data_IF_072299583628
#
_entry.id   IF_072299583628
#
_cell.length_a   1.000
_cell.length_b   1.000
_cell.length_c   1.000
_cell.angle_alpha   90.00
_cell.angle_beta   90.00
_cell.angle_gamma   90.00
#
_symmetry.space_group_name_H-M   'P 1'
#
loop_
_entity.id
_entity.type
_entity.pdbx_description
1 polymer ?
#
# COMPACT_ATOMS: atom_id res chain seq x y z
N UNK A 1 -0.33 17.60 -13.27
CA UNK A 1 0.96 16.56 -12.63
C UNK A 1 0.64 15.47 -11.93
N UNK A 2 -0.05 15.66 -11.12
CA UNK A 2 -0.96 14.66 -10.14
C UNK A 2 -1.24 13.54 -11.19
N UNK A 3 -2.31 13.86 -12.28
CA UNK A 3 -2.84 13.07 -13.27
C UNK A 3 -1.87 12.20 -13.54
N UNK A 4 -0.80 12.29 -14.31
CA UNK A 4 0.28 11.71 -14.74
C UNK A 4 0.49 10.50 -13.76
N UNK A 5 0.73 10.89 -12.51
CA UNK A 5 1.67 9.74 -11.48
C UNK A 5 0.59 8.84 -11.19
N UNK A 6 -1.09 9.29 -11.40
CA UNK A 6 -1.97 7.82 -10.99
C UNK A 6 -1.97 7.52 -11.66
N UNK A 7 -1.66 7.77 -12.95
CA UNK A 7 -1.64 7.03 -14.63
C UNK A 7 -0.73 5.45 -14.36
N UNK A 8 0.62 6.23 -14.00
CA UNK A 8 1.63 5.30 -13.52
C UNK A 8 1.50 4.51 -12.77
N UNK A 9 1.07 4.46 -11.10
CA UNK A 9 0.83 3.35 -10.17
C UNK A 9 -0.30 2.70 -10.90
N UNK A 10 -1.29 2.78 -11.61
CA UNK A 10 -2.29 1.97 -12.30
C UNK A 10 -1.54 1.17 -12.98
N UNK A 11 -1.19 1.47 -14.19
CA UNK A 11 -0.27 0.57 -15.23
C UNK A 11 0.92 0.24 -14.06
N UNK A 12 1.37 0.27 -13.79
CA UNK A 12 2.03 -0.52 -12.87
C UNK A 12 1.52 -2.08 -11.85
N UNK A 13 0.27 -1.71 -11.27
CA UNK A 13 -0.75 -2.76 -10.77
C UNK A 13 -1.07 -3.62 -11.85
N UNK A 14 -1.64 -3.01 -12.65
CA UNK A 14 -2.18 -4.00 -13.81
C UNK A 14 -0.93 -4.66 -14.46
N UNK A 15 0.67 -4.74 -14.62
CA UNK A 15 1.59 -5.57 -14.51
C UNK A 15 1.49 -6.37 -13.74
N UNK A 16 1.96 -6.26 -12.66
CA UNK A 16 1.66 -7.01 -11.38
C UNK A 16 0.18 -8.14 -11.56
N UNK A 17 -0.48 -7.73 -11.82
CA UNK A 17 -1.87 -8.40 -11.40
C UNK A 17 -1.94 -9.40 -12.54
N UNK A 18 -1.50 -8.74 -14.19
CA UNK A 18 -1.36 -9.52 -15.23
C UNK A 18 -1.04 -10.51 -15.14
N UNK A 19 -0.30 -12.00 -14.21
CA UNK A 19 0.32 -12.78 -14.06
C UNK A 19 0.63 -13.36 -12.97
N UNK A 20 -0.85 -13.67 -12.20
CA UNK A 20 -0.74 -14.13 -10.80
C UNK A 20 -1.52 -15.79 -11.13
N UNK A 21 -2.01 -16.03 -12.47
CA UNK A 21 -2.82 -17.58 -12.24
C UNK A 21 -1.55 -18.69 -12.85
N UNK A 22 -0.05 -18.68 -12.27
CA UNK A 22 0.24 -19.70 -12.48
C UNK A 22 0.60 -20.60 -10.97
N UNK A 23 0.34 -20.04 -9.79
CA UNK A 23 0.47 -20.22 -8.61
C UNK A 23 -0.38 -20.56 -7.37
N UNK A 24 -1.69 -20.19 -7.79
CA UNK A 24 -2.19 -19.75 -6.75
C UNK A 24 -3.03 -21.62 -6.10
N UNK A 25 -2.24 -22.29 -5.84
CA UNK A 25 -2.86 -23.45 -4.83
C UNK A 25 -2.00 -23.60 -3.82
N UNK A 26 -2.92 -23.33 -2.74
CA UNK A 26 -2.55 -23.53 -1.06
C UNK A 26 -2.17 -23.08 -0.27
N UNK A 27 -3.03 -21.98 0.64
CA UNK A 27 -2.81 -21.39 2.16
C UNK A 27 -3.21 -21.80 2.46
N UNK A 28 -2.95 -22.19 4.28
CA UNK A 28 -3.58 -22.54 5.44
C UNK A 28 -4.01 -21.09 6.20
N UNK A 29 -5.07 -21.83 7.16
CA UNK A 29 -6.05 -20.93 7.80
C UNK A 29 -4.65 -20.66 9.26
N UNK A 30 -4.93 -19.51 9.59
CA UNK A 30 -4.84 -19.30 10.99
C UNK A 30 -5.53 -17.62 11.51
N UNK A 31 -5.18 -17.54 12.63
CA UNK A 31 -5.99 -16.99 13.90
C UNK A 31 -6.61 -15.72 13.73
N UNK A 32 -7.43 -14.86 13.79
CA UNK A 32 -7.90 -13.92 14.19
C UNK A 32 -7.36 -13.08 15.24
N UNK A 33 -6.85 -12.11 15.16
CA UNK A 33 -6.68 -10.56 16.15
C UNK A 33 -6.14 -9.72 15.38
N UNK A 34 -6.60 -8.52 15.45
CA UNK A 34 -6.02 -7.30 15.89
C UNK A 34 -7.17 -6.22 15.23
N UNK A 35 -7.95 -5.70 16.69
CA UNK A 35 -9.18 -4.65 16.75
C UNK A 35 -8.75 -3.60 17.42
N UNK A 36 -8.40 -2.76 15.76
CA UNK A 36 -7.58 -0.82 16.45
C UNK A 36 -8.22 0.11 14.67
N UNK A 37 -9.02 0.93 15.20
CA UNK A 37 -9.17 2.20 15.12
C UNK A 37 -8.24 3.08 14.02
N UNK A 38 -8.18 2.80 12.66
CA UNK A 38 -7.86 4.25 11.96
C UNK A 38 -9.07 3.94 10.90
N UNK A 39 -9.64 5.23 10.52
CA UNK A 39 -10.07 5.45 9.17
C UNK A 39 -9.04 5.62 7.85
N UNK A 40 -9.48 4.48 7.10
CA UNK A 40 -8.72 4.86 6.13
C UNK A 40 -9.26 5.79 5.08
N UNK A 41 -9.65 6.27 5.21
CA UNK A 41 -10.49 7.37 4.50
C UNK A 41 -10.49 8.79 4.82
N UNK A 42 -9.93 8.74 6.12
CA UNK A 42 -9.64 10.52 6.06
C UNK A 42 -8.65 10.75 4.80
N UNK A 43 -9.09 11.72 4.07
CA UNK A 43 -8.29 12.47 3.33
C UNK A 43 -8.66 12.30 1.65
N UNK A 44 -9.63 11.27 1.33
CA UNK A 44 -9.99 11.58 0.15
C UNK A 44 -10.33 12.64 -0.54
N UNK A 45 -9.65 13.10 -1.61
CA UNK A 45 -8.72 14.08 -2.42
C UNK A 45 -9.71 14.28 -3.83
N UNK A 46 -10.06 15.55 -4.19
CA UNK A 46 -10.05 15.64 -5.41
C UNK A 46 -9.33 15.70 -6.33
N UNK A 47 -9.42 15.84 -7.62
CA UNK A 47 -7.97 15.73 -8.87
C UNK A 47 -7.43 17.15 -8.63
N UNK A 48 -8.50 18.32 -8.31
CA UNK A 48 -7.98 19.33 -7.73
C UNK A 48 -7.02 19.82 -6.84
N UNK A 49 -7.11 18.77 -5.74
CA UNK A 49 -6.29 18.65 -4.14
C UNK A 49 -7.04 19.17 -3.49
N UNK A 50 -8.61 19.48 -3.54
CA UNK A 50 -9.19 20.02 -2.37
C UNK A 50 -10.07 18.53 -1.84
N UNK A 51 -9.81 18.39 -0.56
CA UNK A 51 -10.79 17.57 0.40
C UNK A 51 -11.95 17.45 0.06
N UNK A 52 -12.49 15.91 -0.37
CA UNK A 52 -14.07 15.51 -1.02
C UNK A 52 -14.54 16.19 -0.08
N UNK A 53 -14.89 15.84 0.81
CA UNK A 53 -15.92 16.32 1.95
C UNK A 53 -15.60 17.70 2.50
N UNK A 54 -14.94 18.63 2.18
CA UNK A 54 -14.76 20.09 2.26
C UNK A 54 -15.41 20.75 1.49
N UNK A 55 -15.78 22.32 2.70
CA UNK A 55 -17.16 22.85 1.49
C UNK A 55 -16.42 23.18 -0.37
N UNK A 56 -15.01 23.73 -0.20
CA UNK A 56 -14.87 23.56 -1.76
C UNK A 56 -14.30 22.46 -2.25
N UNK A 57 -14.32 21.15 -1.77
CA UNK A 57 -14.49 19.75 -2.43
C UNK A 57 -16.06 19.43 -2.67
N UNK A 58 -17.15 20.08 -2.60
CA UNK A 58 -18.49 19.65 -2.41
C UNK A 58 -18.93 20.66 -2.92
N UNK A 59 -18.07 22.22 -3.49
CA UNK A 59 -18.56 23.22 -4.30
C UNK A 59 -18.16 22.85 -5.80
N UNK A 60 -16.89 21.70 -5.74
CA UNK A 60 -16.47 21.92 -6.79
C UNK A 60 -17.04 20.37 -7.79
N UNK A 61 -17.24 19.74 -7.13
CA UNK A 61 -18.47 18.32 -7.34
C UNK A 61 -19.73 18.97 -7.89
N UNK A 62 -20.37 20.27 -7.06
CA UNK A 62 -21.34 20.28 -7.45
C UNK A 62 -21.49 21.27 -9.03
N UNK A 63 -20.29 22.17 -9.01
CA UNK A 63 -20.40 22.73 -10.26
C UNK A 63 -19.95 21.09 -11.46
N UNK A 64 -19.97 20.48 -11.30
CA UNK A 64 -19.53 19.05 -12.26
C UNK A 64 -20.46 18.42 -12.83
N UNK A 65 -21.44 17.72 -11.62
CA UNK A 65 -22.28 17.10 -11.60
C UNK A 65 -23.69 17.93 -11.09
N UNK A 66 -24.35 18.71 -10.84
CA UNK A 66 -25.16 19.35 -10.22
C UNK A 66 -25.74 19.04 -8.82
N UNK A 67 -25.12 18.35 -7.88
CA UNK A 67 -25.10 18.07 -6.90
C UNK A 67 -24.02 17.57 -6.09
N UNK A 68 -24.38 17.67 -4.60
CA UNK A 68 -23.31 17.43 -3.59
C UNK A 68 -23.45 16.29 -2.75
N UNK A 69 -22.42 15.25 -2.10
CA UNK A 69 -22.64 14.53 -1.19
C UNK A 69 -23.56 14.50 -0.19
N UNK A 70 -24.38 13.83 -0.19
CA UNK A 70 -25.14 13.55 0.85
C UNK A 70 -24.54 14.36 2.42
N UNK A 71 -25.73 15.22 3.03
CA UNK A 71 -25.34 15.67 4.85
C UNK A 71 -24.62 14.52 4.87
N UNK A 72 -25.84 13.57 5.16
CA UNK A 72 -25.60 12.63 6.24
C UNK A 72 -23.97 11.82 6.26
N UNK A 73 -23.92 11.66 4.65
CA UNK A 73 -22.48 11.17 4.75
C UNK A 73 -21.09 12.27 5.25
N UNK A 74 -21.26 13.64 4.45
CA UNK A 74 -19.96 14.55 5.55
C UNK A 74 -20.15 14.85 6.53
N UNK A 75 -21.14 14.71 7.44
CA UNK A 75 -21.42 15.09 8.69
C UNK A 75 -20.73 13.80 9.66
N UNK A 76 -21.14 12.47 9.40
CA UNK A 76 -20.36 11.15 10.06
C UNK A 76 -18.50 11.42 10.06
N UNK A 77 -18.58 11.73 8.70
CA UNK A 77 -16.48 12.24 8.41
C UNK A 77 -16.12 13.45 8.47
N UNK A 78 -17.12 14.09 8.89
CA UNK A 78 -16.74 15.93 9.67
C UNK A 78 -16.54 15.31 11.10
N UNK A 79 -15.44 14.92 11.38
CA UNK A 79 -15.13 15.05 12.51
C UNK A 79 -13.46 15.43 12.53
N UNK A 80 -13.12 16.40 13.48
CA UNK A 80 -11.87 16.94 13.55
C UNK A 80 -10.43 16.33 13.59
N UNK A 81 -9.51 17.38 13.29
CA UNK A 81 -8.19 16.54 13.24
C UNK A 81 -8.40 16.13 14.71
N UNK A 82 -8.22 14.82 14.64
CA UNK A 82 -7.91 13.45 16.04
C UNK A 82 -7.21 12.30 15.35
N UNK A 83 -6.05 12.78 15.45
CA UNK A 83 -4.60 11.89 14.88
C UNK A 83 -4.73 12.50 16.68
N UNK A 84 -5.31 11.87 17.46
CA UNK A 84 -4.21 11.89 18.57
C UNK A 84 -4.07 10.15 18.56
N UNK A 85 -2.03 10.25 18.43
CA UNK A 85 -1.56 9.64 18.63
C UNK A 85 -1.58 9.11 19.94
N UNK A 86 -2.48 8.47 20.66
CA UNK A 86 -1.37 8.20 22.29
C UNK A 86 -0.10 7.79 22.28
N UNK A 87 0.58 8.97 23.25
CA UNK A 87 2.24 8.51 23.28
C UNK A 87 2.21 6.78 23.05
N UNK A 88 2.89 5.99 22.98
CA UNK A 88 3.22 4.30 23.12
C UNK A 88 3.39 4.70 24.55
N UNK A 89 2.47 3.38 25.26
CA UNK A 89 2.64 3.34 26.82
C UNK A 89 4.09 3.58 27.40
N UNK A 90 4.35 4.73 28.28
CA UNK A 90 5.54 4.80 28.65
C UNK A 90 6.17 4.53 29.58
N UNK A 91 5.82 3.61 30.09
CA UNK A 91 5.81 2.79 31.33
C UNK A 91 5.78 1.01 31.20
N UNK A 92 6.10 0.87 30.71
CA UNK A 92 6.88 -0.65 30.10
C UNK A 92 8.11 -1.08 30.75
N UNK A 93 8.77 -0.65 31.61
CA UNK A 93 10.39 -1.52 31.80
C UNK A 93 10.94 -2.17 30.72
N UNK A 94 11.91 -1.32 30.22
CA UNK A 94 12.43 -1.98 28.71
C UNK A 94 13.13 -3.53 29.22
N UNK A 95 12.54 -4.40 28.55
CA UNK A 95 12.52 -5.63 28.50
C UNK A 95 12.95 -5.46 27.36
N UNK A 96 14.98 -5.73 27.15
CA UNK A 96 14.99 -6.02 25.75
C UNK A 96 14.43 -6.72 24.57
N UNK A 97 14.05 -5.84 23.83
CA UNK A 97 12.77 -6.57 22.67
C UNK A 97 14.25 -7.32 22.29
N UNK A 98 13.85 -8.90 22.49
CA UNK A 98 14.93 -10.20 21.70
C UNK A 98 14.04 -10.67 20.42
N UNK A 99 14.89 -10.71 19.25
CA UNK A 99 14.63 -11.34 18.14
C UNK A 99 13.82 -12.87 18.41
N UNK A 100 12.48 -13.41 18.01
CA UNK A 100 12.35 -14.83 17.96
C UNK A 100 13.61 -15.66 17.37
N UNK A 101 13.31 -17.25 17.11
CA UNK A 101 14.32 -18.40 17.28
C UNK A 101 14.36 -17.94 15.72
N UNK A 102 15.83 -17.96 14.99
CA UNK A 102 16.61 -17.67 13.68
C UNK A 102 15.25 -18.37 13.00
N UNK A 103 14.75 -19.38 13.04
CA UNK A 103 14.10 -20.24 12.16
C UNK A 103 12.73 -19.92 11.91
N UNK A 104 12.60 -19.50 12.87
CA UNK A 104 11.13 -18.48 13.11
C UNK A 104 10.55 -17.69 12.14
N UNK A 105 11.88 -17.04 11.92
CA UNK A 105 12.14 -15.57 11.29
C UNK A 105 12.52 -16.03 9.80
N UNK A 106 13.05 -16.54 9.58
CA UNK A 106 13.75 -17.49 8.35
C UNK A 106 12.65 -18.33 7.64
N UNK A 107 11.69 -18.96 8.56
CA UNK A 107 10.28 -19.31 7.91
C UNK A 107 9.29 -18.27 7.38
N UNK A 108 9.61 -17.25 8.30
CA UNK A 108 8.14 -15.89 8.23
C UNK A 108 8.44 -15.38 6.75
N UNK A 109 9.97 -15.02 6.78
CA UNK A 109 10.72 -14.36 5.70
C UNK A 109 10.09 -15.43 3.83
N UNK A 110 10.49 -16.50 4.25
CA UNK A 110 10.04 -17.59 3.48
C UNK A 110 8.60 -17.34 2.85
N UNK A 111 7.66 -17.48 3.97
CA UNK A 111 5.99 -17.42 3.83
C UNK A 111 5.60 -16.11 2.91
N UNK A 112 6.48 -15.09 3.59
CA UNK A 112 6.41 -13.75 3.08
C UNK A 112 6.44 -13.64 1.30
N UNK A 113 7.71 -14.05 0.89
CA UNK A 113 8.34 -14.11 0.02
C UNK A 113 7.76 -15.16 -1.32
N UNK A 114 6.81 -15.99 -0.61
CA UNK A 114 6.35 -17.08 -1.57
C UNK A 114 4.63 -16.53 -1.86
N UNK A 115 4.29 -15.31 -1.10
CA UNK A 115 2.91 -14.81 -0.77
C UNK A 115 2.17 -13.84 -1.84
N UNK A 116 1.03 -13.97 -2.22
CA UNK A 116 0.24 -12.97 -3.19
C UNK A 116 0.93 -11.52 -3.16
N UNK A 117 1.00 -11.18 -1.27
CA UNK A 117 1.62 -9.96 -0.96
C UNK A 117 2.85 -9.37 -1.50
N UNK A 118 3.93 -10.48 -1.88
CA UNK A 118 5.00 -10.30 -1.88
C UNK A 118 5.38 -9.69 -3.73
N UNK A 119 3.70 -9.65 -4.41
CA UNK A 119 4.25 -9.65 -6.05
C UNK A 119 3.50 -8.32 -5.94
N UNK A 120 2.87 -7.51 -5.00
CA UNK A 120 2.67 -5.88 -5.08
C UNK A 120 3.49 -5.13 -3.96
N UNK A 121 4.35 -6.34 -2.58
CA UNK A 121 5.40 -5.55 -1.69
C UNK A 121 6.17 -6.29 -2.42
N UNK A 122 7.31 -6.26 -3.55
CA UNK A 122 8.40 -6.97 -3.59
C UNK A 122 9.71 -6.14 -2.48
N UNK A 123 9.09 -6.54 -0.79
CA UNK A 123 9.95 -5.37 -0.42
C UNK A 123 11.64 -6.26 0.25
N UNK A 124 11.24 -7.79 0.14
CA UNK A 124 12.66 -8.51 0.74
C UNK A 124 13.04 -9.34 -0.29
N UNK A 125 14.83 -9.01 -0.75
CA UNK A 125 15.48 -10.19 -1.20
C UNK A 125 15.24 -11.63 -0.40
N UNK A 126 14.83 -13.10 -0.55
CA UNK A 126 14.73 -13.84 0.42
C UNK A 126 16.46 -14.40 0.18
N UNK A 127 16.87 -14.34 -0.65
CA UNK A 127 18.41 -14.98 -0.64
C UNK A 127 18.88 -14.31 0.06
N UNK A 128 19.19 -12.86 -0.44
CA UNK A 128 20.45 -11.67 0.81
C UNK A 128 19.68 -11.83 2.17
N UNK A 129 18.03 -12.31 2.49
CA UNK A 129 17.96 -12.03 3.62
C UNK A 129 18.84 -13.02 4.61
N UNK A 130 18.29 -14.59 3.95
CA UNK A 130 18.94 -15.44 4.59
C UNK A 130 21.03 -16.01 4.53
N UNK A 131 21.26 -15.44 3.48
CA UNK A 131 22.93 -15.63 3.72
C UNK A 131 23.87 -14.23 4.19
N UNK A 132 22.99 -13.12 4.34
CA UNK A 132 23.84 -12.35 4.98
C UNK A 132 23.06 -11.01 5.99
N UNK A 133 21.98 -10.84 6.18
CA UNK A 133 20.97 -10.10 6.63
C UNK A 133 20.63 -10.84 7.80
N UNK A 134 19.94 -11.91 8.08
CA UNK A 134 19.53 -12.64 8.85
C UNK A 134 20.80 -13.30 10.22
N UNK A 135 21.97 -13.82 9.74
CA UNK A 135 23.06 -14.08 10.13
C UNK A 135 23.75 -12.75 10.88
N UNK A 136 23.45 -11.99 10.58
CA UNK A 136 24.19 -10.24 10.97
C UNK A 136 23.36 -9.86 12.11
N UNK A 137 22.51 -9.98 11.63
CA UNK A 137 21.26 -9.56 12.94
C UNK A 137 21.02 -10.15 14.43
N UNK A 138 21.68 -11.41 14.21
CA UNK A 138 21.65 -12.52 15.04
C UNK A 138 23.06 -12.64 15.96
N UNK A 139 24.04 -11.75 15.19
CA UNK A 139 25.86 -11.81 15.62
C UNK A 139 25.78 -11.29 17.49
N UNK A 140 25.68 -11.57 18.01
CA UNK A 140 26.17 -11.35 19.12
C UNK A 140 27.43 -11.81 19.62
N UNK A 141 28.12 -10.57 20.43
CA UNK A 141 28.84 -10.57 21.02
C UNK A 141 30.89 -10.96 21.09
N UNK A 142 30.89 -10.50 19.66
CA UNK A 142 32.28 -10.39 19.18
C UNK A 142 32.56 -9.08 18.32
N UNK A 143 32.81 -8.38 18.56
CA UNK A 143 32.79 -6.54 18.02
C UNK A 143 31.75 -6.19 17.93
N UNK A 144 31.51 -4.84 17.80
CA UNK A 144 30.52 -4.25 16.57
C UNK A 144 30.78 -4.61 15.83
N UNK A 145 29.88 -5.38 14.76
CA UNK A 145 30.46 -5.95 12.96
C UNK A 145 29.40 -4.81 12.55
N UNK A 146 29.70 -3.76 11.66
CA UNK A 146 29.07 -2.70 10.94
C UNK A 146 27.93 -3.11 10.36
N UNK A 147 27.04 -2.26 10.60
CA UNK A 147 26.03 -2.79 9.96
C UNK A 147 24.65 -3.72 10.89
N UNK A 148 24.98 -4.29 11.66
CA UNK A 148 24.21 -5.16 12.66
C UNK A 148 22.96 -4.26 13.17
N UNK A 149 23.16 -2.85 13.35
CA UNK A 149 21.54 -2.28 13.38
C UNK A 149 20.56 -2.08 11.94
N UNK A 150 21.15 -1.79 10.75
CA UNK A 150 20.33 -2.34 9.40
C UNK A 150 20.07 -3.48 9.38
N UNK A 151 20.77 -4.56 9.70
CA UNK A 151 19.68 -5.88 9.54
C UNK A 151 19.45 -6.49 10.61
N UNK A 152 19.02 -6.38 11.88
CA UNK A 152 18.30 -6.14 13.12
C UNK A 152 16.92 -5.75 12.90
N UNK A 153 16.77 -4.29 11.93
CA UNK A 153 15.61 -3.91 11.52
C UNK A 153 15.18 -4.24 10.57
N UNK A 154 15.99 -4.67 9.53
CA UNK A 154 15.49 -5.42 8.17
C UNK A 154 14.28 -7.12 8.99
N UNK A 155 14.82 -7.66 9.87
CA UNK A 155 14.00 -8.58 10.48
C UNK A 155 13.32 -8.15 11.20
N UNK A 156 13.51 -7.25 12.06
CA UNK A 156 12.16 -6.91 12.46
C UNK A 156 11.11 -5.83 11.62
N UNK A 157 11.31 -5.82 9.98
CA UNK A 157 10.58 -5.44 9.50
C UNK A 157 9.70 -6.52 9.17
N UNK A 158 10.30 -7.68 8.65
CA UNK A 158 9.90 -9.40 8.26
C UNK A 158 8.73 -9.77 9.49
N UNK A 159 9.38 -9.70 10.65
CA UNK A 159 8.16 -9.77 11.20
C UNK A 159 7.12 -8.59 11.45
N UNK A 160 7.38 -7.84 11.62
CA UNK A 160 5.70 -6.35 11.29
C UNK A 160 5.21 -6.84 10.21
N UNK A 161 5.42 -7.44 8.82
CA UNK A 161 4.36 -7.57 7.54
C UNK A 161 4.32 -9.00 7.71
N UNK A 162 4.67 -10.01 8.84
CA UNK A 162 4.17 -11.20 8.98
C UNK A 162 2.68 -11.06 9.82
N UNK A 163 3.24 -9.78 10.69
CA UNK A 163 1.79 -9.63 11.37
C UNK A 163 0.53 -9.45 10.54
N UNK A 164 1.10 -8.18 9.95
CA UNK A 164 -0.05 -6.82 8.94
C UNK A 164 -0.52 -8.10 8.08
N UNK A 165 0.30 -9.30 7.42
CA UNK A 165 -0.12 -10.28 6.31
C UNK A 165 -0.44 -11.38 7.14
N UNK A 166 -0.61 -11.63 8.23
CA UNK A 166 -1.37 -12.59 9.01
C UNK A 166 -0.76 -14.35 8.69
N UNK A 167 0.98 -13.90 8.29
CA UNK A 167 1.55 -15.40 8.03
C UNK A 167 2.59 -15.75 8.79
N UNK A 168 1.59 -15.78 10.77
CA UNK A 168 2.47 -16.40 11.69
C UNK A 168 0.98 -17.41 11.94
N UNK A 169 1.61 -18.11 12.42
CA UNK A 169 1.20 -19.85 12.87
C UNK A 169 0.51 -19.52 14.23
N UNK A 170 -0.28 -18.66 14.80
CA UNK A 170 -1.37 -18.61 15.64
C UNK A 170 -0.65 -19.14 17.06
N UNK A 171 -0.19 -19.97 17.35
CA UNK A 171 0.73 -20.54 18.64
C UNK A 171 1.38 -20.16 19.90
N UNK A 172 2.59 -19.72 18.90
CA UNK A 172 4.25 -18.99 19.77
C UNK A 172 3.87 -17.81 20.45
N UNK A 173 3.09 -16.97 19.92
CA UNK A 173 3.21 -15.86 19.79
C UNK A 173 2.09 -14.94 20.19
N UNK A 174 0.90 -15.81 20.40
CA UNK A 174 -0.18 -15.19 21.01
C UNK A 174 0.25 -14.02 22.51
N UNK A 175 0.72 -14.79 23.80
CA UNK A 175 0.79 -14.00 24.91
C UNK A 175 1.77 -12.57 24.95
N UNK A 176 2.06 -12.46 23.65
CA UNK A 176 2.18 -10.69 24.10
C UNK A 176 1.99 -9.72 22.88
N UNK A 177 0.48 -9.27 23.63
CA UNK A 177 -0.46 -8.16 22.73
C UNK A 177 0.60 -6.91 22.43
N UNK A 178 0.39 -6.46 21.35
CA UNK A 178 1.26 -5.59 20.18
C UNK A 178 2.93 -5.42 20.01
N UNK A 179 3.43 -6.93 19.80
CA UNK A 179 4.57 -7.20 19.83
C UNK A 179 5.45 -6.43 18.69
N UNK A 180 4.65 -6.14 17.40
CA UNK A 180 4.76 -5.17 16.05
C UNK A 180 4.91 -3.97 16.40
N UNK A 181 4.40 -3.27 17.39
CA UNK A 181 4.31 -1.97 17.19
C UNK A 181 5.95 -1.70 18.30
N UNK A 182 6.03 -2.73 19.14
CA UNK A 182 7.31 -2.77 19.76
C UNK A 182 8.36 -2.92 18.75
N UNK A 183 8.29 -3.62 17.54
CA UNK A 183 9.21 -3.29 16.66
C UNK A 183 9.44 -2.46 15.73
N UNK A 184 8.33 -1.60 15.63
CA UNK A 184 8.03 -0.70 14.64
C UNK A 184 9.09 0.36 15.51
N UNK A 185 8.97 0.91 17.13
CA UNK A 185 9.39 1.80 18.19
C UNK A 185 10.92 1.40 17.61
N UNK A 186 11.18 0.20 17.61
CA UNK A 186 12.76 0.04 17.33
C UNK A 186 13.67 0.98 15.71
N UNK A 187 12.82 0.36 15.20
CA UNK A 187 13.37 0.73 13.76
C UNK A 187 12.87 2.21 13.66
N UNK A 188 12.09 2.87 14.15
CA UNK A 188 11.57 4.33 14.41
C UNK A 188 13.10 5.30 15.25
N UNK A 189 13.53 4.43 16.41
CA UNK A 189 14.55 4.80 16.79
C UNK A 189 15.69 4.53 16.54
N UNK A 190 15.59 3.99 15.16
CA UNK A 190 17.16 3.32 14.44
C UNK A 190 17.05 4.41 13.54
N UNK A 191 16.28 5.07 12.70
CA UNK A 191 16.26 5.95 11.30
C UNK A 191 17.49 6.85 11.66
N UNK A 192 17.83 7.05 12.40
CA UNK A 192 19.48 8.17 12.32
C UNK A 192 20.73 7.34 12.04
N UNK A 193 20.43 6.53 12.72
CA UNK A 193 21.92 5.40 11.99
C UNK A 193 21.50 4.53 10.89
N UNK A 194 20.33 3.83 10.40
CA UNK A 194 20.18 3.78 9.07
C UNK A 194 20.65 4.70 8.37
N UNK A 195 19.76 6.25 8.40
CA UNK A 195 20.27 7.26 7.58
C UNK A 195 21.44 7.46 7.13
N UNK A 196 22.62 6.81 8.01
CA UNK A 196 24.19 7.20 8.11
C UNK A 196 24.87 5.96 7.31
N UNK A 197 24.16 4.62 7.70
CA UNK A 197 24.69 3.24 7.31
C UNK A 197 24.12 3.19 5.45
N UNK A 198 22.96 3.66 5.22
CA UNK A 198 22.51 3.50 3.95
C UNK A 198 22.24 2.47 3.21
N UNK A 199 22.37 1.61 3.53
CA UNK A 199 22.07 -0.29 3.28
C UNK A 199 20.75 -0.54 2.64
N UNK A 200 20.66 -1.44 1.57
CA UNK A 200 19.15 -2.01 1.32
C UNK A 200 18.91 -2.80 2.62
N UNK A 201 19.52 -3.26 3.48
CA UNK A 201 18.59 -3.50 4.49
C UNK A 201 17.70 -2.66 5.41
N UNK A 202 18.81 -1.42 5.39
CA UNK A 202 17.89 -0.24 5.74
C UNK A 202 16.93 0.35 5.63
N UNK A 203 16.55 0.32 3.79
CA UNK A 203 15.87 1.16 3.51
C UNK A 203 14.54 -0.05 3.14
N UNK A 204 14.51 -1.26 3.14
CA UNK A 204 13.68 -2.78 3.08
C UNK A 204 12.45 -2.75 4.41
N UNK A 205 13.58 -2.18 5.86
CA UNK A 205 13.23 -2.04 6.92
C UNK A 205 12.39 -0.41 7.07
N UNK A 206 12.93 0.41 6.39
CA UNK A 206 12.10 1.62 6.54
C UNK A 206 10.39 1.30 5.49
N UNK A 207 10.68 0.85 4.47
CA UNK A 207 9.39 0.17 3.45
C UNK A 207 8.57 -0.43 4.30
N UNK A 208 9.13 -1.03 4.85
CA UNK A 208 8.24 -2.44 5.64
C UNK A 208 7.48 -1.11 6.82
N UNK A 209 8.34 -0.65 7.75
CA UNK A 209 7.66 0.23 8.26
C UNK A 209 6.56 1.39 7.87
N UNK A 210 6.68 1.73 6.88
CA UNK A 210 6.03 2.86 6.01
C UNK A 210 5.17 2.33 5.96
N UNK A 211 4.93 1.30 5.48
CA UNK A 211 3.85 -0.20 5.07
C UNK A 211 2.70 -0.12 6.11
N UNK A 212 3.40 -0.70 6.94
CA UNK A 212 2.74 -0.78 8.80
C UNK A 212 2.57 0.75 9.16
N UNK A 213 2.74 1.97 8.83
CA UNK A 213 2.27 2.68 9.58
C UNK A 213 0.84 3.62 8.48
N UNK A 214 1.21 2.74 7.21
CA UNK A 214 0.21 3.68 6.35
C UNK A 214 -1.10 2.71 6.69
N UNK A 215 -0.87 0.72 6.73
CA UNK A 215 -2.09 0.58 7.48
C UNK A 215 -2.65 0.84 8.33
N UNK A 216 -1.65 1.01 9.27
CA UNK A 216 -2.40 1.78 11.15
C UNK A 216 -2.89 2.82 11.14
N UNK A 217 -3.08 3.33 9.37
CA UNK A 217 -3.62 4.86 9.40
C UNK A 217 -2.73 5.60 10.05
N UNK A 218 -1.54 5.87 10.47
CA UNK A 218 -1.09 6.94 10.73
C UNK A 218 0.00 7.55 9.58
N UNK A 219 -1.00 8.18 9.04
CA UNK A 219 -0.68 8.59 7.51
C UNK A 219 0.28 9.65 7.39
N UNK A 220 0.94 10.21 8.85
CA UNK A 220 1.59 11.89 9.08
C UNK A 220 3.09 10.74 8.92
N UNK A 221 3.10 9.82 9.74
CA UNK A 221 4.27 9.29 10.05
C UNK A 221 4.74 8.43 8.69
N UNK A 222 3.77 7.81 7.69
CA UNK A 222 4.09 7.08 6.81
C UNK A 222 4.27 8.10 5.82
N UNK A 223 3.64 9.38 5.76
CA UNK A 223 4.08 10.55 4.38
C UNK A 223 6.20 10.94 5.17
N UNK A 224 6.10 11.09 6.27
CA UNK A 224 7.40 11.41 6.75
C UNK A 224 8.26 10.19 6.18
N UNK A 225 7.76 9.06 6.52
CA UNK A 225 8.80 7.76 6.01
C UNK A 225 9.03 7.59 4.41
N UNK A 226 7.86 8.03 4.01
CA UNK A 226 8.30 8.68 2.23
C UNK A 226 9.45 9.46 2.17
N UNK A 227 9.49 10.33 2.78
CA UNK A 227 10.31 11.41 2.31
C UNK A 227 12.28 11.23 2.71
N UNK A 228 12.18 10.15 3.74
CA UNK A 228 13.06 9.67 4.04
C UNK A 228 13.67 8.54 2.94
N UNK A 229 12.37 7.42 2.76
CA UNK A 229 13.25 6.76 1.90
C UNK A 229 13.30 7.14 0.40
N UNK A 230 12.66 7.96 0.14
CA UNK A 230 12.87 8.87 -1.08
C UNK A 230 14.42 9.02 -1.41
N UNK A 231 14.70 9.54 -0.30
CA UNK A 231 16.46 10.41 -0.23
C UNK A 231 17.12 8.86 -0.38
N UNK A 232 16.79 8.16 0.50
CA UNK A 232 17.28 6.40 0.89
C UNK A 232 17.37 6.18 -0.70
N UNK A 233 17.07 6.19 -1.58
CA UNK A 233 16.51 5.65 -3.08
C UNK A 233 17.24 6.31 -4.17
N UNK A 234 17.50 7.20 -3.82
CA UNK A 234 18.45 8.37 -4.76
C UNK A 234 19.72 8.06 -4.48
N UNK A 235 20.05 7.63 -3.06
CA UNK A 235 21.32 7.36 -2.38
C UNK A 235 22.06 5.89 -2.92
N UNK A 236 21.03 5.23 -2.92
CA UNK A 236 21.09 3.88 -3.77
C UNK A 236 20.65 3.64 -5.66
N UNK A 237 21.12 5.17 -6.51
CA UNK A 237 20.93 5.16 -7.51
C UNK A 237 19.53 4.25 -8.27
N UNK A 238 18.58 4.24 -7.33
CA UNK A 238 17.00 4.07 -7.83
C UNK A 238 16.49 5.09 -8.79
N UNK A 239 16.99 6.25 -9.17
CA UNK A 239 16.35 7.04 -9.60
C UNK A 239 16.91 6.41 -10.91
N UNK A 240 18.52 6.23 -11.68
CA UNK A 240 18.54 5.43 -12.41
C UNK A 240 17.90 3.92 -13.28
N UNK A 241 17.44 4.21 -14.16
CA UNK A 241 17.48 2.65 -14.98
C UNK A 241 18.75 2.01 -14.71
N UNK A 242 18.44 0.51 -14.49
CA UNK A 242 19.73 -0.35 -14.47
C UNK A 242 20.03 -0.83 -16.01
N UNK A 243 21.56 -0.39 -16.14
CA UNK A 243 21.52 -0.61 -17.49
C UNK A 243 21.62 -1.65 -18.36
N UNK A 244 20.44 -1.89 -19.22
CA UNK A 244 19.80 -3.17 -20.03
C UNK A 244 20.66 -3.79 -20.71
N UNK A 245 21.36 -5.52 -20.48
CA UNK A 245 21.38 -6.41 -21.08
C UNK A 245 20.96 -7.71 -20.79
N UNK A 246 20.61 -8.03 -19.87
CA UNK A 246 20.06 -8.74 -18.67
C UNK A 246 18.65 -8.97 -18.60
N UNK A 247 17.72 -10.57 -18.83
CA UNK A 247 16.82 -10.63 -18.16
C UNK A 247 16.33 -9.74 -16.35
N UNK A 248 15.14 -9.58 -16.27
CA UNK A 248 14.79 -8.91 -15.06
C UNK A 248 14.82 -9.90 -14.39
N UNK A 249 15.94 -9.96 -13.24
CA UNK A 249 16.25 -10.75 -12.27
C UNK A 249 16.48 -10.36 -10.48
N UNK A 250 15.47 -10.56 -10.19
CA UNK A 250 15.51 -10.45 -8.58
C UNK A 250 15.97 -10.35 -7.58
N UNK A 251 17.03 -11.22 -8.16
CA UNK A 251 18.16 -11.85 -6.97
C UNK A 251 19.58 -10.66 -7.46
N UNK A 252 19.37 -9.85 -8.36
CA UNK A 252 20.36 -8.64 -8.77
C UNK A 252 19.76 -7.70 -7.83
N UNK A 253 20.75 -6.74 -7.04
CA UNK A 253 20.06 -6.03 -6.11
C UNK A 253 20.07 -4.34 -7.25
N UNK A 254 20.30 -4.57 -8.28
CA UNK A 254 20.13 -3.20 -8.83
C UNK A 254 18.64 -3.40 -9.20
N UNK A 255 17.97 -4.47 -9.74
CA UNK A 255 16.59 -4.95 -9.72
C UNK A 255 15.73 -4.63 -8.81
N UNK A 256 16.24 -5.53 -7.31
CA UNK A 256 15.66 -5.36 -6.34
C UNK A 256 15.43 -3.69 -5.60
N UNK A 257 16.36 -3.48 -5.59
CA UNK A 257 16.39 -1.67 -5.25
C UNK A 257 15.52 -0.87 -6.29
N UNK A 258 15.12 -1.30 -7.52
CA UNK A 258 14.14 -1.09 -8.65
C UNK A 258 12.62 -1.53 -8.14
N UNK A 259 12.57 -2.53 -7.59
CA UNK A 259 11.48 -2.98 -6.84
C UNK A 259 10.86 -2.24 -5.77
N UNK A 260 11.86 -2.31 -5.02
CA UNK A 260 11.75 -0.88 -4.11
C UNK A 260 11.24 0.40 -4.34
N UNK A 261 11.75 1.24 -5.39
CA UNK A 261 11.32 2.34 -5.88
C UNK A 261 10.60 2.01 -6.61
N UNK A 262 9.86 1.34 -6.98
CA UNK A 262 8.12 1.22 -7.47
C UNK A 262 6.99 1.47 -6.30
N UNK A 263 7.62 0.50 -5.26
CA UNK A 263 6.57 0.87 -3.98
C UNK A 263 6.73 1.51 -3.46
N UNK A 264 8.13 2.25 -2.93
CA UNK A 264 8.20 3.88 -2.86
C UNK A 264 6.91 4.83 -3.63
N UNK A 265 7.60 4.36 -4.41
CA UNK A 265 6.28 5.56 -5.51
C UNK A 265 5.06 5.53 -5.63
N UNK A 266 4.67 4.23 -5.70
CA UNK A 266 2.82 4.34 -5.75
C UNK A 266 2.81 4.45 -4.21
N UNK A 267 3.53 4.12 -3.31
CA UNK A 267 3.09 4.72 -2.01
C UNK A 267 2.93 6.64 -1.50
N UNK A 268 3.87 6.86 -2.17
CA UNK A 268 4.11 8.75 -2.58
C UNK A 268 2.94 8.78 -2.81
N UNK A 269 2.53 8.47 -3.84
CA UNK A 269 1.19 9.11 -4.79
C UNK A 269 0.22 9.21 -4.38
N UNK A 270 -0.01 7.80 -3.49
CA UNK A 270 -1.47 7.39 -3.07
C UNK A 270 -1.55 8.44 -1.68
N UNK A 271 -0.05 8.33 -0.80
CA UNK A 271 -0.26 9.40 0.58
C UNK A 271 -0.28 10.89 -0.11
N UNK A 272 -0.04 11.50 -1.10
CA UNK A 272 0.02 12.46 -1.60
C UNK A 272 -1.80 13.01 -1.81
N UNK A 273 -2.40 12.01 -2.58
CA UNK A 273 -3.41 12.43 -2.72
C UNK A 273 -4.49 12.04 -1.31
N UNK A 274 -4.10 11.38 -0.33
CA UNK A 274 -5.13 11.33 0.91
C UNK A 274 -4.72 12.14 1.58
N UNK A 275 -3.28 13.10 1.79
CA UNK A 275 -3.01 13.67 3.35
C UNK A 275 -2.97 15.22 1.86
N UNK A 276 -3.03 15.46 0.93
CA UNK A 276 -3.26 16.40 -0.18
C UNK A 276 -1.75 17.65 0.26
N UNK A 277 -1.18 16.49 0.45
CA UNK A 277 0.55 17.10 0.29
C UNK A 277 1.24 16.87 -1.20
N UNK A 278 2.09 17.88 -1.37
CA UNK A 278 2.30 17.08 -2.92
C UNK A 278 3.24 16.43 -2.73
N UNK A 279 3.52 15.39 -3.68
CA UNK A 279 4.37 13.99 -3.83
C UNK A 279 5.82 14.15 -3.66
N UNK A 280 6.52 13.64 -3.06
CA UNK A 280 8.20 13.64 -2.55
C UNK A 280 8.87 13.64 -3.70
N UNK A 281 8.09 12.47 -4.48
CA UNK A 281 9.02 11.67 -5.75
C UNK A 281 8.30 12.80 -6.79
N UNK A 282 9.36 13.82 -7.55
CA UNK A 282 8.72 14.04 -8.94
C UNK A 282 9.04 13.69 -9.89
N UNK A 283 7.92 13.65 -10.69
CA UNK A 283 8.20 12.59 -11.92
C UNK A 283 8.93 12.73 -12.73
N UNK A 284 9.40 14.18 -12.99
CA UNK A 284 10.68 15.10 -13.70
C UNK A 284 11.91 14.33 -13.35
N UNK A 285 12.29 13.99 -12.42
CA UNK A 285 13.53 13.69 -11.50
C UNK A 285 14.11 12.29 -11.60
N UNK A 286 13.35 11.41 -11.60
CA UNK A 286 13.32 10.17 -11.54
C UNK A 286 13.02 9.28 -13.14
N UNK A 287 14.00 8.09 -13.72
CA UNK A 287 13.49 7.38 -14.28
C UNK A 287 12.70 7.02 -14.07
N UNK A 288 11.10 6.75 -14.87
CA UNK A 288 10.03 5.85 -14.85
C UNK A 288 9.64 4.64 -15.84
N UNK A 289 11.14 4.51 -16.17
CA UNK A 289 10.92 3.41 -17.16
C UNK A 289 10.80 1.89 -16.28
N UNK A 290 9.52 1.24 -17.01
CA UNK A 290 8.98 -0.23 -16.64
C UNK A 290 10.00 -0.95 -16.58
N UNK A 291 9.96 -2.11 -15.92
CA UNK A 291 10.79 -3.58 -15.94
C UNK A 291 10.75 -4.06 -17.74
N UNK A 292 11.73 -4.40 -18.16
CA UNK A 292 11.40 -5.30 -19.71
C UNK A 292 10.43 -6.59 -19.62
N UNK A 293 9.93 -6.46 -20.78
CA UNK A 293 8.57 -7.20 -20.86
C UNK A 293 6.99 -6.92 -20.30
N UNK A 294 6.99 -5.65 -19.28
CA UNK A 294 6.16 -5.22 -19.16
C UNK A 294 5.37 -4.13 -19.91
N UNK A 295 6.48 -3.71 -20.93
CA UNK A 295 5.71 -3.19 -22.01
C UNK A 295 5.69 -3.98 -23.66
N UNK A 296 5.72 -5.16 -23.61
CA UNK A 296 5.16 -6.14 -24.41
C UNK A 296 3.63 -6.64 -24.10
N UNK A 297 3.22 -5.80 -23.08
CA UNK A 297 1.87 -6.11 -22.94
C UNK A 297 0.79 -4.47 -23.20
N UNK A 298 1.57 -3.51 -23.64
CA UNK A 298 1.55 -1.80 -23.73
C UNK A 298 1.58 -1.45 -25.28
N UNK A 299 0.89 -2.15 -26.15
CA UNK A 299 0.79 -1.73 -27.48
C UNK A 299 -0.58 -0.93 -27.26
N UNK A 300 -0.12 0.70 -26.92
CA UNK A 300 0.14 1.48 -27.75
C UNK A 300 0.16 2.66 -26.89
N UNK A 301 0.92 3.49 -27.81
CA UNK A 301 1.68 5.09 -27.16
C UNK A 301 0.93 5.92 -27.16
N UNK A 302 1.23 6.93 -26.31
CA UNK A 302 0.99 8.32 -25.87
C UNK A 302 -0.31 9.04 -25.61
N UNK A 303 -0.28 10.06 -24.71
CA UNK A 303 -1.44 10.62 -23.78
C UNK A 303 -2.61 10.52 -22.70
N UNK A 304 -2.90 10.90 -21.75
CA UNK A 304 -3.88 10.83 -21.01
C UNK A 304 -4.83 10.16 -21.34
N UNK A 305 -5.24 9.05 -21.99
CA UNK A 305 -6.14 8.46 -22.81
C UNK A 305 -7.47 8.07 -21.34
N UNK A 306 -8.36 8.52 -21.47
CA UNK A 306 -9.05 8.29 -19.98
C UNK A 306 -9.47 6.92 -20.05
N UNK A 307 -9.78 6.13 -20.93
CA UNK A 307 -10.20 5.21 -21.66
C UNK A 307 -9.18 4.30 -21.32
N UNK A 308 -7.94 3.93 -21.25
CA UNK A 308 -7.23 3.61 -20.61
C UNK A 308 -7.25 3.32 -18.59
N UNK A 309 -7.28 4.26 -18.12
CA UNK A 309 -8.25 3.86 -16.62
C UNK A 309 -9.42 3.26 -16.43
N UNK A 310 -10.51 4.05 -17.65
CA UNK A 310 -11.31 3.11 -16.91
C UNK A 310 -11.24 1.23 -17.26
N UNK A 311 -10.65 1.11 -18.35
CA UNK A 311 -9.93 -0.06 -18.90
C UNK A 311 -9.73 -0.91 -18.10
N UNK A 312 -8.33 -0.14 -17.06
CA UNK A 312 -7.91 -0.42 -15.87
C UNK A 312 -8.73 -0.80 -14.71
N UNK A 313 -9.38 -0.08 -14.23
CA UNK A 313 -10.26 -0.10 -13.31
C UNK A 313 -11.04 -1.29 -13.71
N UNK A 314 -11.76 -1.25 -14.84
CA UNK A 314 -12.49 -2.49 -15.30
C UNK A 314 -11.73 -4.25 -14.72
N UNK A 315 -10.35 -4.29 -15.34
CA UNK A 315 -9.22 -5.18 -15.23
C UNK A 315 -9.14 -5.26 -13.53
N UNK A 316 -9.00 -4.17 -12.71
CA UNK A 316 -9.19 -4.84 -11.22
C UNK A 316 -10.47 -5.18 -10.78
N UNK A 317 -11.34 -4.74 -11.15
CA UNK A 317 -12.87 -5.20 -10.77
C UNK A 317 -12.98 -6.69 -11.01
N UNK A 318 -12.75 -7.06 -12.43
CA UNK A 318 -12.75 -8.04 -12.91
C UNK A 318 -11.49 -9.45 -11.71
N UNK A 319 -10.62 -9.02 -11.72
CA UNK A 319 -9.42 -9.59 -10.97
C UNK A 319 -9.97 -9.90 -9.53
N UNK A 320 -10.72 -8.52 -8.63
CA UNK A 320 -10.93 -8.99 -7.75
C UNK A 320 -12.17 -10.01 -7.99
N UNK A 321 -13.19 -9.37 -8.27
CA UNK A 321 -14.33 -10.61 -8.35
C UNK A 321 -14.00 -11.82 -8.63
N UNK A 322 -12.79 -12.58 -9.36
CA UNK A 322 -11.98 -13.77 -9.61
C UNK A 322 -11.65 -14.14 -8.28
N UNK A 323 -10.58 -13.03 -7.56
CA UNK A 323 -9.78 -13.67 -6.38
C UNK A 323 -10.54 -13.76 -5.23
N UNK A 324 -11.68 -12.82 -5.11
CA UNK A 324 -12.47 -12.65 -3.99
C UNK A 324 -12.89 -13.83 -3.19
N UNK A 325 -13.01 -15.44 -3.76
CA UNK A 325 -13.14 -16.51 -3.15
C UNK A 325 -12.22 -17.33 -2.57
N UNK A 326 -10.95 -16.67 -3.05
CA UNK A 326 -9.76 -17.32 -2.70
C UNK A 326 -8.85 -16.30 -1.90
N UNK A 327 -9.73 -15.18 -1.89
CA UNK A 327 -8.82 -14.03 -1.12
C UNK A 327 -8.64 -14.35 0.24
N UNK A 328 -7.77 -14.84 1.11
CA UNK A 328 -7.12 -15.10 2.41
C UNK A 328 -7.95 -13.71 3.46
N UNK A 329 -8.71 -14.07 3.90
CA UNK A 329 -9.02 -13.17 4.94
C UNK A 329 -8.14 -11.98 5.64
N UNK A 330 -7.04 -12.42 5.79
CA UNK A 330 -5.79 -11.42 5.86
C UNK A 330 -5.57 -10.69 5.20
N UNK A 331 -6.09 -10.48 3.62
CA UNK A 331 -5.69 -9.60 2.32
C UNK A 331 -7.05 -8.76 2.43
N UNK A 332 -7.55 -8.37 3.28
CA UNK A 332 -8.95 -7.20 3.69
C UNK A 332 -8.14 -6.17 2.84
N UNK A 333 -7.26 -5.78 2.94
CA UNK A 333 -6.20 -4.10 2.57
C UNK A 333 -6.59 -4.63 1.29
N UNK A 334 -6.24 -5.37 0.45
CA UNK A 334 -6.15 -5.76 -1.23
C UNK A 334 -7.62 -5.10 -1.34
N UNK A 335 -9.35 -5.44 -0.87
CA UNK A 335 -10.16 -5.32 -0.84
C UNK A 335 -10.59 -3.60 -0.56
N UNK A 336 -10.34 -3.11 0.09
CA UNK A 336 -9.79 -1.70 0.49
C UNK A 336 -8.90 -0.65 -0.34
N UNK A 337 -7.83 -1.35 -0.62
CA UNK A 337 -6.87 -0.38 -1.23
C UNK A 337 -7.47 -0.21 -2.80
N UNK A 338 -7.59 -1.52 -3.88
CA UNK A 338 -7.80 -1.29 -4.88
C UNK A 338 -8.83 -0.52 -5.64
N UNK A 339 -10.05 -1.55 -4.87
CA UNK A 339 -11.28 -0.58 -5.11
C UNK A 339 -11.01 0.53 -5.00
N UNK A 340 -10.71 1.16 -3.75
CA UNK A 340 -10.64 2.53 -3.74
C UNK A 340 -9.93 3.33 -4.59
N UNK A 341 -8.91 2.70 -5.30
CA UNK A 341 -7.60 3.41 -6.01
C UNK A 341 -8.46 3.36 -7.33
N UNK A 342 -9.76 2.20 -7.61
CA UNK A 342 -10.25 2.45 -9.34
C UNK A 342 -10.99 3.09 -9.04
N UNK A 343 -12.22 3.39 -8.04
CA UNK A 343 -13.23 3.40 -7.54
C UNK A 343 -12.69 5.69 -8.13
N UNK A 344 -11.71 5.94 -6.67
CA UNK A 344 -11.61 7.26 -7.08
C UNK A 344 -10.56 7.85 -8.57
N UNK A 345 -10.27 6.90 -8.80
CA UNK A 345 -9.96 6.92 -10.46
C UNK A 345 -10.92 7.40 -11.50
N UNK A 346 -12.12 6.08 -11.25
CA UNK A 346 -13.48 6.36 -12.33
C UNK A 346 -14.22 7.73 -11.89
N UNK A 347 -14.31 8.16 -10.73
CA UNK A 347 -14.66 9.13 -10.07
C UNK A 347 -14.33 10.58 -10.54
N UNK A 348 -12.62 10.53 -10.56
CA UNK A 348 -11.97 11.34 -11.04
C UNK A 348 -12.09 11.99 -12.79
N UNK A 349 -12.32 10.64 -13.18
CA UNK A 349 -12.56 10.87 -15.02
C UNK A 349 -13.65 11.05 -15.04
N UNK A 350 -14.74 10.67 -14.66
CA UNK A 350 -16.36 11.54 -14.73
C UNK A 350 -16.32 12.65 -14.34
N UNK A 351 -15.28 13.10 -13.52
CA UNK A 351 -15.51 14.48 -13.14
C UNK A 351 -15.20 15.70 -14.49
N UNK A 352 -13.71 15.04 -14.58
CA UNK A 352 -12.65 15.51 -15.87
C UNK A 352 -13.25 15.62 -16.86
N UNK A 353 -13.21 14.55 -17.72
CA UNK A 353 -13.71 14.00 -18.77
C UNK A 353 -15.60 14.21 -19.74
N UNK A 354 -15.77 15.58 -19.69
CA UNK A 354 -16.73 16.10 -20.26
C UNK A 354 -17.19 15.41 -21.61
N UNK A 355 -17.03 14.22 -22.07
CA UNK A 355 -17.90 13.57 -23.37
C UNK A 355 -18.67 12.29 -22.92
N UNK A 356 -20.01 12.78 -23.27
CA UNK A 356 -20.59 12.07 -23.07
C UNK A 356 -20.38 10.28 -22.81
N UNK A 357 -21.10 9.10 -22.05
CA UNK A 357 -20.67 8.11 -21.73
C UNK A 357 -21.70 7.64 -22.05
N UNK A 358 -22.43 7.57 -23.22
CA UNK A 358 -23.57 6.91 -23.76
C UNK A 358 -23.85 5.50 -23.21
N UNK A 359 -23.02 4.68 -22.57
CA UNK A 359 -23.36 3.36 -21.87
C UNK A 359 -23.31 3.28 -20.50
N UNK A 360 -22.96 4.77 -19.90
CA UNK A 360 -22.73 4.87 -18.44
C UNK A 360 -21.98 3.87 -17.80
N UNK A 361 -20.66 3.60 -18.50
CA UNK A 361 -19.38 2.47 -18.61
C UNK A 361 -18.91 3.31 -17.14
N UNK A 362 -18.45 4.39 -16.84
CA UNK A 362 -18.40 4.51 -15.98
C UNK A 362 -19.02 4.37 -14.35
N UNK A 363 -20.36 4.68 -14.50
CA UNK A 363 -21.64 4.23 -13.49
C UNK A 363 -21.31 2.98 -13.41
N UNK A 364 -21.76 1.67 -14.28
CA UNK A 364 -21.76 0.50 -14.34
C UNK A 364 -20.06 -0.06 -13.70
N UNK A 365 -19.42 0.74 -13.97
CA UNK A 365 -18.49 0.10 -12.79
C UNK A 365 -17.79 0.57 -11.86
N UNK A 366 -18.70 1.73 -11.06
CA UNK A 366 -18.55 2.09 -9.93
C UNK A 366 -19.50 1.30 -9.16
N UNK A 367 -20.81 0.83 -9.87
CA UNK A 367 -21.86 -0.03 -9.09
C UNK A 367 -21.19 -1.51 -9.22
N UNK A 368 -20.90 -1.92 -10.16
CA UNK A 368 -19.42 -3.17 -9.85
C UNK A 368 -18.49 -3.37 -8.94
N UNK A 369 -17.91 -2.17 -8.70
CA UNK A 369 -17.03 -2.15 -7.23
C UNK A 369 -17.86 -2.35 -5.85
N UNK A 370 -19.29 -1.90 -5.84
CA UNK A 370 -20.15 -1.80 -4.83
C UNK A 370 -20.35 -3.39 -4.93
N UNK A 371 -21.00 -3.74 -5.61
CA UNK A 371 -21.18 -5.30 -5.87
C UNK A 371 -20.54 -6.26 -4.82
N UNK A 372 -18.99 -5.90 -5.64
CA UNK A 372 -17.80 -6.76 -4.94
C UNK A 372 -17.82 -6.61 -3.30
N UNK A 373 -17.71 -5.28 -3.14
CA UNK A 373 -17.27 -4.65 -1.69
C UNK A 373 -18.70 -5.93 -0.88
N UNK A 374 -19.82 -6.31 -1.44
CA UNK A 374 -21.16 -6.43 -0.64
C UNK A 374 -21.32 -8.30 -0.49
N UNK A 375 -20.35 -8.37 -1.70
CA UNK A 375 -20.30 -10.02 -1.76
C UNK A 375 -18.82 -10.36 -0.75
N UNK A 376 -18.00 -9.52 -0.23
CA UNK A 376 -17.02 -9.75 0.81
C UNK A 376 -17.57 -10.70 2.31
N UNK A 377 -17.17 -11.58 2.23
CA UNK A 377 -17.64 -12.76 3.11
C UNK A 377 -17.46 -12.02 4.82
N UNK A 378 -18.49 -11.69 5.18
CA UNK A 378 -18.57 -10.79 6.76
C UNK A 378 -18.21 -11.72 7.59
N UNK A 379 -18.47 -13.16 7.85
CA UNK A 379 -18.44 -14.24 8.52
C UNK A 379 -16.46 -13.91 9.54
N UNK A 380 -15.64 -13.26 8.43
CA UNK A 380 -14.57 -13.52 9.47
C UNK A 380 -13.28 -12.32 9.81
N UNK A 381 -14.05 -11.26 9.28
CA UNK A 381 -14.35 -9.62 9.63
C UNK A 381 -14.36 -9.05 10.67
N UNK A 382 -13.52 -8.43 11.31
CA UNK A 382 -13.58 -7.66 12.66
C UNK A 382 -14.53 -6.62 12.67
N UNK A 383 -15.19 -5.48 13.62
CA UNK A 383 -16.18 -4.82 13.75
C UNK A 383 -16.01 -3.64 13.07
N UNK A 384 -14.51 -3.03 13.32
CA UNK A 384 -14.05 -2.32 12.30
C UNK A 384 -13.74 -2.55 10.80
N UNK A 385 -13.46 -3.43 10.44
CA UNK A 385 -13.57 -3.62 8.73
C UNK A 385 -14.67 -3.84 8.66
N UNK A 386 -16.05 -4.53 9.28
CA UNK A 386 -17.43 -4.40 8.86
C UNK A 386 -17.50 -2.88 8.58
N UNK A 387 -17.67 -1.99 9.67
CA UNK A 387 -17.85 -0.57 9.31
C UNK A 387 -16.96 0.15 8.31
N UNK A 388 -15.71 -0.44 7.99
CA UNK A 388 -15.25 -0.22 7.39
C UNK A 388 -15.44 -0.27 5.71
N UNK A 389 -16.13 -1.38 5.66
CA UNK A 389 -16.72 -1.68 4.23
C UNK A 389 -17.96 -0.86 3.76
N UNK A 390 -19.03 -1.23 5.11
CA UNK A 390 -20.28 -0.19 4.96
C UNK A 390 -20.15 1.10 4.17
N UNK A 391 -19.29 1.43 5.02
CA UNK A 391 -18.50 3.33 4.90
C UNK A 391 -18.26 3.52 3.16
N UNK A 392 -17.20 2.25 2.70
CA UNK A 392 -16.95 2.46 1.23
C UNK A 392 -17.84 2.28 0.76
N UNK A 393 -18.77 1.33 0.84
CA UNK A 393 -20.39 0.94 0.00
C UNK A 393 -20.92 2.61 -0.06
N UNK A 394 -21.83 3.15 1.20
CA UNK A 394 -22.00 4.65 1.41
C UNK A 394 -21.32 5.30 0.01
N UNK A 395 -20.27 5.27 0.33
CA UNK A 395 -19.27 6.62 -0.60
C UNK A 395 -19.29 6.39 -1.89
N UNK A 396 -19.08 4.86 -2.85
CA UNK A 396 -18.51 4.35 -3.93
C UNK A 396 -20.51 4.83 -4.87
N UNK A 397 -21.60 4.41 -3.76
CA UNK A 397 -22.81 4.56 -4.20
C UNK A 397 -23.19 5.63 -4.86
N UNK A 398 -22.84 6.87 -4.00
CA UNK A 398 -22.94 8.21 -3.96
C UNK A 398 -22.28 8.81 -4.66
N UNK A 399 -20.86 8.57 -4.90
CA UNK A 399 -20.01 8.50 -6.41
C UNK A 399 -21.00 8.10 -7.66
N UNK A 400 -21.51 7.03 -7.66
CA UNK A 400 -21.96 6.04 -8.40
C UNK A 400 -23.62 7.19 -8.52
N UNK A 401 -24.04 7.89 -7.97
CA UNK A 401 -25.54 8.30 -7.76
C UNK A 401 -24.82 10.49 -8.42
N UNK A 402 -23.65 10.88 -8.58
CA UNK A 402 -23.07 11.71 -8.88
C UNK A 402 -22.94 11.62 -10.07
N UNK A 403 -22.30 10.86 -10.64
CA UNK A 403 -21.85 10.57 -11.90
C UNK A 403 -23.14 10.01 -13.07
N UNK A 404 -23.99 9.31 -12.38
CA UNK A 404 -25.73 9.18 -13.36
C UNK A 404 -26.23 10.68 -13.67
N UNK A 405 -25.97 11.24 -12.48
CA UNK A 405 -26.98 12.73 -12.94
C UNK A 405 -26.05 13.72 -13.98
N UNK A 406 -25.02 13.36 -14.50
CA UNK A 406 -24.26 13.64 -15.38
C UNK A 406 -24.13 13.58 -16.69
N UNK A 407 -24.60 12.21 -16.67
CA UNK A 407 -24.77 11.02 -17.85
C UNK A 407 -26.33 11.71 -18.71
#
# INVERSE_FOLDING_TARGET
>A
MMMGSSFTVVRFLIAILRNPFADIRRFSLASDAHDRNPTYLEGLRLVNGNPLFSPQGQQWVRNRTGSTFSSNIIDKYRLPDLCSTRPPLANDNHKILRLPDRQVVEDLAARFCSSAQSLVFPLLSLHRFRTTTLPLAYSEGAGRKRHTISAKCCTYGVLIMSDIFGLDSGDEMADISCWCQRYALEIEASIPTLLREMRVDGLESLLMLMIFKYFMGDLESASFLVSITSRFLIQLGAHLYPSCSNTYDKHNDSHHIRDLFWVCYCIDKDLSHRTGQPPTISDDHWDLTLPPNYVQMQNDGHRINFQILVDASRSILIYLEKALPVLAHECFWVIIFYPMTAVSTIFSVALLDKRSDPENERVKLLQGFTRLIRQIPIKRLTVVEISHLEFIEEVVEEMSRLVSATS
#
